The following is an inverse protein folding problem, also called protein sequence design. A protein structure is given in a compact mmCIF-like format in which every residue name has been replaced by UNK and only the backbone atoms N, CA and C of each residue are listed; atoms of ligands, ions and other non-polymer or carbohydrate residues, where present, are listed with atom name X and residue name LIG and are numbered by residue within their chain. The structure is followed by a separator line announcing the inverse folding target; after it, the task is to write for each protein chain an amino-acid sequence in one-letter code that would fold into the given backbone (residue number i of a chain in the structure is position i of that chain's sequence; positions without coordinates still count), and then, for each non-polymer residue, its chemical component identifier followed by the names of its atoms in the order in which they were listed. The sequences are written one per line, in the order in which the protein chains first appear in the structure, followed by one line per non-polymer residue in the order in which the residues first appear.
data_IF_109487225404
#
_entry.id   IF_109487225404
#
_cell.length_a   1.000
_cell.length_b   1.000
_cell.length_c   1.000
_cell.angle_alpha   90.00
_cell.angle_beta   90.00
_cell.angle_gamma   90.00
#
_symmetry.space_group_name_H-M   'P 1'
#
loop_
_entity.id
_entity.type
_entity.pdbx_description
1 polymer ?
#
# COMPACT_ATOMS: atom_id res chain seq x y z
N UNK A 1 6.85 -56.50 2.49
CA UNK A 1 6.80 -55.03 3.92
C UNK A 1 7.22 -53.72 3.33
N UNK A 2 6.57 -53.45 2.79
CA UNK A 2 7.03 -51.83 2.06
C UNK A 2 6.15 -50.63 2.96
N UNK A 3 6.32 -50.14 4.26
CA UNK A 3 6.21 -49.41 5.09
C UNK A 3 6.05 -48.00 3.85
N UNK A 4 4.68 -48.25 3.50
CA UNK A 4 4.20 -47.06 2.40
C UNK A 4 4.74 -45.05 3.20
N UNK A 5 5.58 -44.97 2.09
CA UNK A 5 6.40 -43.38 2.49
C UNK A 5 5.18 -42.24 1.88
N UNK A 6 3.84 -42.51 1.91
CA UNK A 6 3.02 -42.36 2.04
C UNK A 6 2.25 -40.94 3.42
N UNK A 7 2.73 -41.81 4.26
CA UNK A 7 2.33 -41.08 6.10
C UNK A 7 3.64 -40.07 6.71
N UNK A 8 4.24 -39.72 6.06
CA UNK A 8 5.78 -39.03 6.34
C UNK A 8 5.12 -37.48 5.58
N UNK A 9 4.77 -37.44 4.02
CA UNK A 9 4.23 -36.54 3.53
C UNK A 9 3.37 -35.96 3.98
N UNK A 10 2.27 -36.03 4.61
CA UNK A 10 1.17 -36.04 5.67
C UNK A 10 1.45 -35.17 6.43
N UNK A 11 2.08 -35.72 7.12
CA UNK A 11 2.59 -34.88 8.35
C UNK A 11 2.89 -33.22 7.99
N UNK A 12 4.28 -33.57 6.91
CA UNK A 12 4.24 -32.02 6.78
C UNK A 12 3.90 -30.79 6.26
N UNK A 13 2.28 -31.38 5.63
CA UNK A 13 1.63 -30.63 5.32
C UNK A 13 0.91 -29.88 6.17
N UNK A 14 1.06 -30.58 7.57
CA UNK A 14 -0.13 -29.67 8.78
C UNK A 14 0.89 -28.69 9.26
N UNK A 15 1.87 -28.44 8.90
CA UNK A 15 2.61 -27.46 9.51
C UNK A 15 2.60 -25.74 9.18
N UNK A 16 2.32 -26.12 7.62
CA UNK A 16 2.55 -24.86 7.10
C UNK A 16 1.38 -23.94 6.99
N UNK A 17 0.29 -24.13 8.10
CA UNK A 17 -0.59 -23.48 7.59
C UNK A 17 -1.81 -23.20 9.41
N UNK A 18 -0.52 -22.08 9.80
CA UNK A 18 -0.56 -21.23 10.45
C UNK A 18 -0.19 -19.71 9.84
N UNK A 19 -1.52 -19.37 8.87
CA UNK A 19 -1.44 -17.95 8.42
C UNK A 19 -2.54 -17.67 9.30
N UNK A 20 -3.21 -16.94 9.53
CA UNK A 20 -4.37 -16.43 10.04
C UNK A 20 -4.69 -15.40 8.71
N UNK A 21 -6.00 -15.68 9.03
CA UNK A 21 -7.51 -14.39 8.13
C UNK A 21 -6.60 -14.27 6.66
N UNK A 22 -7.03 -14.77 5.69
CA UNK A 22 -6.92 -14.55 4.48
C UNK A 22 -7.46 -13.05 4.31
N UNK A 23 -6.65 -12.47 4.16
CA UNK A 23 -6.89 -10.79 3.97
C UNK A 23 -8.07 -10.28 2.61
N UNK A 24 -9.36 -9.76 3.16
CA UNK A 24 -10.09 -9.61 2.22
C UNK A 24 -9.32 -8.87 1.00
N UNK A 25 -10.02 -9.29 -0.55
CA UNK A 25 -9.22 -8.57 -1.61
C UNK A 25 -9.73 -7.07 -1.34
N UNK A 26 -10.87 -7.24 -0.58
CA UNK A 26 -11.92 -5.70 -1.01
C UNK A 26 -10.67 -4.61 0.12
N UNK A 27 -10.62 -3.63 -0.50
CA UNK A 27 -10.12 -2.49 0.18
C UNK A 27 -11.44 -1.76 0.69
N UNK A 28 -11.12 -1.13 2.05
CA UNK A 28 -12.17 -0.85 2.82
C UNK A 28 -11.88 1.06 3.06
N UNK A 29 -13.40 1.62 3.37
CA UNK A 29 -12.95 2.85 3.31
C UNK A 29 -11.94 3.88 3.20
N UNK A 30 -11.55 3.35 4.58
CA UNK A 30 -10.31 3.40 6.31
C UNK A 30 -9.25 3.20 5.51
N UNK A 31 -8.98 2.05 4.25
CA UNK A 31 -7.86 2.14 3.98
C UNK A 31 -7.86 2.88 2.35
N UNK A 32 -8.50 3.00 1.95
CA UNK A 32 -8.32 4.26 0.68
C UNK A 32 -8.21 5.52 1.18
N UNK A 33 -8.68 5.51 2.82
CA UNK A 33 -8.78 6.87 2.96
C UNK A 33 -7.00 7.42 3.54
N UNK A 34 -6.82 6.43 4.43
CA UNK A 34 -5.14 6.28 4.54
C UNK A 34 -4.59 6.25 3.42
N UNK A 35 -4.60 5.54 2.31
CA UNK A 35 -3.83 5.15 1.28
C UNK A 35 -3.69 7.07 0.65
N UNK A 36 -4.73 7.46 0.43
CA UNK A 36 -4.68 9.08 0.21
C UNK A 36 -4.26 10.25 1.01
N UNK A 37 -4.18 10.17 2.13
CA UNK A 37 -3.74 10.70 2.99
C UNK A 37 -2.28 10.56 3.29
N UNK A 38 -1.50 9.24 3.15
CA UNK A 38 0.35 9.20 3.13
C UNK A 38 0.32 9.43 1.72
N UNK A 39 0.12 9.29 0.43
CA UNK A 39 0.41 9.65 -0.95
C UNK A 39 0.73 11.20 -0.80
N UNK A 40 -0.91 12.19 -0.30
CA UNK A 40 -0.87 13.52 -0.56
C UNK A 40 0.24 14.13 0.38
N UNK A 41 0.39 13.80 1.40
CA UNK A 41 1.43 14.26 2.56
C UNK A 41 2.86 13.66 1.66
N UNK A 42 3.47 12.48 1.04
CA UNK A 42 4.40 12.48 0.47
C UNK A 42 4.82 13.50 -1.04
N UNK A 43 3.83 14.10 -1.37
CA UNK A 43 3.49 15.01 -2.72
C UNK A 43 4.17 16.23 -1.83
N UNK A 44 3.55 16.86 -1.03
CA UNK A 44 3.50 17.87 -0.68
C UNK A 44 5.23 18.03 0.15
N UNK A 45 5.70 16.91 0.51
CA UNK A 45 6.92 16.94 0.79
C UNK A 45 8.21 17.18 0.33
N UNK A 46 7.55 16.52 -1.38
CA UNK A 46 8.43 15.86 -1.75
C UNK A 46 9.21 14.76 -1.84
N UNK A 47 8.79 13.98 -1.18
CA UNK A 47 9.68 12.95 -1.72
C UNK A 47 8.23 11.76 -2.34
N UNK A 48 8.77 10.23 -2.92
CA UNK A 48 8.55 9.44 -3.55
C UNK A 48 6.72 8.60 -3.71
N UNK A 49 6.48 8.65 -4.50
CA UNK A 49 4.92 7.81 -4.31
C UNK A 49 5.52 6.46 -4.16
N UNK A 50 6.52 5.38 -4.02
CA UNK A 50 6.63 4.91 -4.29
C UNK A 50 6.75 4.70 -2.46
N UNK A 51 7.39 5.50 -1.67
CA UNK A 51 7.75 5.64 -0.68
C UNK A 51 6.67 5.37 -0.05
N UNK A 52 5.23 6.57 -0.09
CA UNK A 52 3.74 6.41 0.13
C UNK A 52 4.10 4.83 0.34
N UNK A 53 3.95 4.64 -0.83
CA UNK A 53 2.84 2.82 -0.77
C UNK A 53 3.97 1.85 0.00
N UNK A 54 4.68 1.95 0.43
CA UNK A 54 5.44 1.07 1.02
C UNK A 54 4.98 1.35 2.70
N UNK A 55 5.01 2.39 2.56
CA UNK A 55 4.53 3.01 4.30
C UNK A 55 3.35 2.51 4.47
N UNK A 56 2.22 2.41 3.18
CA UNK A 56 0.83 2.26 4.07
C UNK A 56 0.76 0.46 3.54
N UNK A 57 1.82 -0.04 2.53
CA UNK A 57 1.53 -1.25 3.09
C UNK A 57 1.79 -2.04 3.83
N UNK A 58 2.95 -1.63 4.93
CA UNK A 58 3.24 -1.99 5.88
C UNK A 58 2.31 -1.85 6.81
N UNK A 59 1.67 -0.75 7.18
CA UNK A 59 0.14 -0.46 8.44
C UNK A 59 -0.96 -1.22 7.87
N UNK A 60 -1.14 -1.55 6.53
CA UNK A 60 -2.01 -2.38 5.84
C UNK A 60 -1.85 -4.03 6.02
N UNK A 61 -0.28 -4.41 6.32
CA UNK A 61 0.19 -5.60 5.93
C UNK A 61 -0.23 -5.95 4.69
N UNK A 62 -0.40 -5.10 3.14
CA UNK A 62 -0.28 -5.39 2.26
C UNK A 62 0.42 -5.38 1.30
N UNK A 63 0.87 -5.57 0.28
CA UNK A 63 1.92 -5.01 -0.78
C UNK A 63 2.16 -3.87 -1.40
N UNK A 64 3.16 -3.24 -1.07
CA UNK A 64 3.05 -1.68 -2.13
C UNK A 64 2.28 -1.74 -4.08
N UNK A 65 2.84 -2.96 -4.28
CA UNK A 65 2.35 -3.18 -5.62
C UNK A 65 0.14 -3.17 -5.72
N UNK A 66 0.22 -3.72 -4.77
CA UNK A 66 -1.34 -3.75 -4.34
C UNK A 66 -1.84 -1.98 -4.18
N UNK A 67 -1.11 -1.31 -3.31
CA UNK A 67 -1.49 -0.46 -2.78
C UNK A 67 -1.16 1.04 -3.92
N UNK A 68 -0.48 0.63 -5.12
CA UNK A 68 -0.46 1.62 -6.12
C UNK A 68 -1.16 0.88 -6.91
N UNK A 69 -1.39 -0.44 -7.29
CA UNK A 69 -2.77 -0.66 -8.36
C UNK A 69 -4.01 0.41 -7.91
N UNK A 70 -4.40 0.55 -6.25
CA UNK A 70 -5.55 0.75 -6.10
C UNK A 70 -5.70 1.83 -6.08
N UNK A 71 -4.31 3.11 -5.65
CA UNK A 71 -4.20 4.35 -5.89
C UNK A 71 -4.53 4.90 -6.98
N UNK A 72 -3.77 4.05 -8.59
CA UNK A 72 -4.53 4.49 -9.37
C UNK A 72 -5.20 4.27 -10.16
N UNK A 73 -6.55 3.18 -9.91
CA UNK A 73 -7.78 2.43 -10.13
C UNK A 73 -8.85 3.57 -9.36
N UNK A 74 -8.77 3.64 -8.30
CA UNK A 74 -10.09 4.26 -7.91
C UNK A 74 -9.21 5.49 -7.02
N UNK A 75 -8.63 5.73 -5.56
CA UNK A 75 -8.54 6.42 -4.90
C UNK A 75 -7.57 7.83 -5.63
N UNK A 76 -7.03 7.73 -6.77
CA UNK A 76 -7.01 8.95 -7.09
C UNK A 76 -7.63 9.64 -7.65
N UNK A 77 -9.15 8.99 -8.63
CA UNK A 77 -10.15 9.76 -8.93
C UNK A 77 -10.86 10.96 -8.13
N UNK A 78 -11.14 9.65 -7.04
CA UNK A 78 -11.89 10.31 -5.90
C UNK A 78 -10.81 11.80 -5.10
N UNK A 79 -9.68 11.80 -5.20
CA UNK A 79 -9.03 12.70 -4.69
C UNK A 79 -8.42 13.88 -5.71
N UNK A 80 -8.82 13.90 -7.13
CA UNK A 80 -8.20 14.33 -7.89
C UNK A 80 -7.86 15.51 -7.35
N UNK A 81 -9.06 16.22 -6.96
CA UNK A 81 -8.73 18.08 -6.18
C UNK A 81 -7.67 18.35 -5.32
N UNK A 82 -7.73 17.19 -4.45
CA UNK A 82 -6.65 17.19 -3.31
C UNK A 82 -5.05 17.19 -3.87
N UNK A 83 -4.71 16.00 -5.08
CA UNK A 83 -4.08 15.86 -5.66
C UNK A 83 -3.38 16.89 -6.24
N UNK A 84 -3.79 18.03 -7.07
CA UNK A 84 -3.83 18.94 -7.70
C UNK A 84 -3.03 20.00 -6.53
N UNK A 85 -3.85 19.96 -5.60
CA UNK A 85 -3.55 20.89 -4.63
C UNK A 85 -2.08 20.59 -4.14
N UNK A 86 -2.26 19.42 -3.85
CA UNK A 86 -0.75 19.03 -3.03
C UNK A 86 0.39 19.28 -4.17
N UNK A 87 0.19 19.17 -4.92
CA UNK A 87 1.01 19.37 -6.70
C UNK A 87 1.56 20.57 -6.54
N UNK A 88 0.60 21.70 -5.88
CA UNK A 88 0.49 22.97 -6.18
C UNK A 88 1.47 23.19 -5.36
N UNK A 89 1.22 23.26 -4.12
CA UNK A 89 2.06 23.12 -2.57
C UNK A 89 3.36 23.05 -2.41
N UNK A 90 3.61 22.09 -3.19
CA UNK A 90 4.96 21.23 -3.17
C UNK A 90 5.76 22.47 -4.45
N UNK A 91 5.13 23.23 -5.32
CA UNK A 91 5.58 24.02 -6.56
C UNK A 91 5.62 25.29 -5.93
N UNK A 92 4.38 25.92 -5.00
CA UNK A 92 4.95 26.95 -4.00
C UNK A 92 6.44 26.95 -3.04
N UNK A 93 6.54 25.98 -2.65
CA UNK A 93 7.59 25.81 -1.40
C UNK A 93 9.02 25.50 -2.00
N UNK A 94 8.84 25.21 -3.18
CA UNK A 94 10.26 24.95 -4.04
C UNK A 94 10.67 26.39 -4.94
N UNK A 95 9.58 27.85 -5.15
CA UNK A 95 10.23 28.78 -5.49
C UNK A 95 10.29 29.84 -3.95
N UNK A 96 9.26 29.44 -3.44
CA UNK A 96 10.00 30.64 -1.96
C UNK A 96 10.65 29.95 -1.64
N UNK A 97 11.42 29.51 -1.30
CA UNK A 97 12.82 28.83 -0.57
C UNK A 97 14.14 29.30 -2.03
N UNK A 98 13.93 29.55 -2.88
CA UNK A 98 15.13 30.16 -3.99
C UNK A 98 15.10 31.37 -4.24
N UNK A 99 14.05 32.63 -3.43
CA UNK A 99 13.94 33.68 -3.80
C UNK A 99 13.90 34.24 -2.12
N UNK A 100 15.14 33.66 -1.25
CA UNK A 100 15.35 34.38 0.05
C UNK A 100 17.07 34.50 -0.33
#
# INVERSE_FOLDING_TARGET
MALNLDCFVSILRLIKTNKGDKMPDTFTREQDALLAETVLRHIREGSTAIAAFEEVAVVMNKSAATCGYRWNNTVRHNYRGAFRLARKKRYELKYANNGS
#
